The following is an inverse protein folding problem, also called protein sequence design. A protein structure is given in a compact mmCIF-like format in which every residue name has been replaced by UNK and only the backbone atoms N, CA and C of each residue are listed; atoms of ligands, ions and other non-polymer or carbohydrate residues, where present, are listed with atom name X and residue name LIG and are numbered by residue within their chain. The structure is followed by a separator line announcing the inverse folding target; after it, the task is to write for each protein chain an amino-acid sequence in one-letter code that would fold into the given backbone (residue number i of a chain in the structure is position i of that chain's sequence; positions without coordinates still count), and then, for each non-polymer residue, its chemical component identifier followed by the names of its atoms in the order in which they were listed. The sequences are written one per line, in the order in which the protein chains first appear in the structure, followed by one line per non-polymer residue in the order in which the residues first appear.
data_IF_192084953305
#
_entry.id   IF_192084953305
#
_cell.length_a   1.000
_cell.length_b   1.000
_cell.length_c   1.000
_cell.angle_alpha   90.00
_cell.angle_beta   90.00
_cell.angle_gamma   90.00
#
_symmetry.space_group_name_H-M   'P 1'
#
loop_
_entity.id
_entity.type
_entity.pdbx_description
1 polymer ?
#
# COMPACT_ATOMS: atom_id res chain seq x y z
N UNK A 1 -23.83 -15.16 24.12
CA UNK A 1 -22.98 -15.79 23.13
C UNK A 1 -21.83 -14.31 22.95
N UNK A 2 -21.02 -14.11 23.29
CA UNK A 2 -19.71 -13.38 23.09
C UNK A 2 -19.00 -13.75 22.06
N UNK A 3 -18.81 -12.66 20.62
CA UNK A 3 -18.28 -12.82 19.48
C UNK A 3 -16.81 -12.36 20.08
N UNK A 4 -15.99 -13.54 20.23
CA UNK A 4 -14.37 -13.56 19.83
C UNK A 4 -13.83 -13.17 18.62
N UNK A 5 -14.24 -11.57 18.37
CA UNK A 5 -13.55 -11.18 17.30
C UNK A 5 -12.18 -11.56 17.64
N UNK A 6 -11.37 -12.57 17.01
CA UNK A 6 -9.74 -12.95 16.69
C UNK A 6 -9.10 -11.97 16.78
N UNK A 7 -8.38 -11.59 17.80
CA UNK A 7 -7.17 -10.37 18.44
C UNK A 7 -5.74 -11.35 17.33
N UNK A 8 -5.37 -10.63 16.82
CA UNK A 8 -4.38 -11.05 15.89
C UNK A 8 -3.21 -11.02 16.65
N UNK A 9 -2.22 -11.75 16.41
CA UNK A 9 -0.83 -11.74 17.29
C UNK A 9 -0.28 -10.57 17.17
N UNK A 10 0.70 -9.79 18.71
CA UNK A 10 1.25 -8.99 18.85
C UNK A 10 2.43 -8.47 18.26
N UNK A 11 2.93 -7.53 18.09
CA UNK A 11 4.21 -7.28 17.50
C UNK A 11 5.40 -8.06 18.77
N UNK A 12 6.08 -8.49 19.07
CA UNK A 12 7.00 -9.28 19.70
C UNK A 12 8.05 -8.18 20.36
N UNK A 13 8.16 -7.01 19.67
CA UNK A 13 9.43 -5.99 19.94
C UNK A 13 8.70 -5.82 21.66
N UNK A 14 9.73 -5.73 22.37
CA UNK A 14 9.30 -4.88 23.66
C UNK A 14 8.64 -3.46 23.21
N UNK A 15 8.10 -2.90 24.15
CA UNK A 15 6.92 -1.79 23.28
C UNK A 15 6.46 -1.56 22.37
N UNK A 16 5.89 -2.19 21.59
CA UNK A 16 5.23 -1.85 20.53
C UNK A 16 4.29 -2.76 20.74
N UNK A 17 2.89 -2.00 20.43
CA UNK A 17 1.56 -2.42 20.74
C UNK A 17 1.07 -3.03 19.38
N UNK A 18 1.72 -2.42 18.29
CA UNK A 18 1.13 -2.73 16.83
C UNK A 18 0.45 -4.29 16.51
N UNK A 19 -0.10 -4.42 15.91
CA UNK A 19 -0.36 -6.14 15.33
C UNK A 19 0.86 -6.75 14.62
N UNK A 20 0.81 -7.55 14.72
CA UNK A 20 2.14 -8.29 14.08
C UNK A 20 1.48 -8.87 12.72
N UNK A 21 2.38 -9.12 11.89
CA UNK A 21 1.91 -9.52 10.15
C UNK A 21 1.43 -10.77 9.97
N UNK A 22 0.62 -11.50 10.02
CA UNK A 22 0.30 -12.82 9.55
C UNK A 22 0.63 -13.76 10.08
N UNK A 23 1.59 -14.45 9.71
CA UNK A 23 2.90 -15.58 10.17
C UNK A 23 3.88 -15.25 11.25
N UNK A 24 4.38 -13.68 11.24
CA UNK A 24 5.44 -13.12 11.95
C UNK A 24 5.11 -13.23 13.32
N UNK A 25 5.98 -12.91 14.16
CA UNK A 25 5.94 -12.53 15.77
C UNK A 25 6.07 -11.01 15.16
N UNK A 26 6.73 -10.34 14.30
CA UNK A 26 6.86 -8.95 14.40
C UNK A 26 5.75 -8.31 13.52
N UNK A 27 5.20 -6.91 13.29
CA UNK A 27 4.69 -5.58 12.77
C UNK A 27 6.04 -5.63 11.63
N UNK A 28 4.71 -4.90 10.52
CA UNK A 28 5.41 -4.74 9.02
C UNK A 28 6.62 -3.87 9.18
N UNK A 29 6.72 -2.79 10.29
CA UNK A 29 8.36 -1.85 10.83
C UNK A 29 9.18 -2.90 11.54
N UNK A 30 8.84 -3.69 12.10
CA UNK A 30 10.14 -4.65 13.12
C UNK A 30 10.30 -5.64 12.61
N UNK A 31 10.02 -5.99 11.09
CA UNK A 31 10.54 -7.41 10.37
C UNK A 31 9.05 -8.35 10.07
N UNK A 32 8.42 -7.79 10.23
CA UNK A 32 6.85 -8.42 9.89
C UNK A 32 6.54 -8.68 8.10
N UNK A 33 5.89 -9.96 8.15
CA UNK A 33 5.33 -9.99 6.41
C UNK A 33 6.81 -10.49 5.61
N UNK A 34 6.16 -10.68 4.88
CA UNK A 34 7.00 -10.86 3.03
C UNK A 34 8.38 -9.85 3.39
N UNK A 35 9.49 -10.39 3.05
CA UNK A 35 10.43 -9.35 2.35
C UNK A 35 10.79 -9.55 0.94
N UNK A 36 11.72 -8.92 0.46
CA UNK A 36 12.34 -8.86 -1.24
C UNK A 36 13.32 -10.10 -1.08
N UNK A 37 13.15 -11.00 -1.94
CA UNK A 37 14.18 -11.62 -1.99
C UNK A 37 15.39 -11.51 -2.90
N UNK A 38 15.59 -10.46 -3.30
CA UNK A 38 16.35 -9.89 -3.99
C UNK A 38 17.82 -9.48 -3.25
N UNK A 39 18.72 -9.71 -3.21
CA UNK A 39 20.29 -10.07 -2.53
C UNK A 39 20.50 -8.79 -2.00
N UNK A 40 20.73 -8.85 -0.43
CA UNK A 40 20.72 -7.03 0.31
C UNK A 40 19.71 -6.24 0.20
N UNK A 41 18.33 -6.66 -0.11
CA UNK A 41 17.17 -5.87 -0.20
C UNK A 41 16.68 -6.03 1.22
N UNK A 42 16.48 -5.24 1.47
CA UNK A 42 15.49 -5.06 3.47
C UNK A 42 13.94 -4.69 3.52
N UNK A 43 13.98 -4.27 1.66
CA UNK A 43 12.53 -3.91 1.45
C UNK A 43 11.65 -4.79 1.99
N UNK A 44 10.42 -4.92 2.13
CA UNK A 44 9.12 -5.26 2.32
C UNK A 44 8.55 -5.74 1.12
N UNK A 45 7.98 -6.90 0.82
CA UNK A 45 7.86 -7.47 -0.75
C UNK A 45 6.59 -7.02 -0.91
N UNK A 46 5.90 -7.02 -2.07
CA UNK A 46 4.74 -6.04 -2.60
C UNK A 46 3.82 -7.41 -2.56
N UNK A 47 2.67 -7.21 -1.95
CA UNK A 47 1.02 -8.21 -2.45
C UNK A 47 1.59 -9.28 -2.07
N UNK A 48 1.28 -10.32 -3.40
CA UNK A 48 1.60 -11.59 -3.36
C UNK A 48 2.96 -12.13 -3.66
N UNK A 49 3.91 -11.02 -4.17
CA UNK A 49 4.99 -11.55 -4.84
C UNK A 49 6.16 -11.53 -3.79
N UNK A 50 7.51 -12.22 -3.82
CA UNK A 50 8.36 -12.43 -3.04
C UNK A 50 9.47 -10.94 -3.16
N UNK A 51 9.21 -10.21 -4.30
CA UNK A 51 10.35 -8.79 -4.51
C UNK A 51 9.29 -7.49 -4.11
N UNK A 52 10.10 -6.47 -3.98
CA UNK A 52 9.75 -4.93 -3.76
C UNK A 52 9.11 -4.73 -4.61
N UNK A 53 8.53 -3.20 -4.79
CA UNK A 53 8.02 -2.75 -5.85
C UNK A 53 9.28 -1.88 -6.98
N UNK A 54 10.58 -2.31 -6.37
CA UNK A 54 11.36 -1.42 -7.20
C UNK A 54 12.33 -2.92 -7.76
N UNK A 55 12.27 -4.06 -7.42
CA UNK A 55 12.27 -5.42 -8.14
C UNK A 55 11.62 -6.32 -8.39
N UNK A 56 10.16 -5.60 -8.95
CA UNK A 56 9.42 -6.60 -9.98
C UNK A 56 8.66 -7.21 -9.02
N UNK A 57 8.25 -6.63 -7.88
CA UNK A 57 7.36 -6.81 -6.72
C UNK A 57 5.78 -6.06 -7.19
N UNK A 58 4.69 -6.39 -6.59
CA UNK A 58 3.48 -5.48 -6.83
C UNK A 58 2.98 -6.15 -8.59
N UNK A 59 1.67 -5.93 -8.50
CA UNK A 59 1.08 -5.86 -9.41
C UNK A 59 1.72 -4.86 -10.97
N UNK A 60 1.90 -5.08 -12.12
CA UNK A 60 2.27 -4.01 -13.25
C UNK A 60 1.40 -3.41 -13.71
N UNK A 61 1.66 -2.20 -14.31
CA UNK A 61 0.63 -1.84 -15.44
C UNK A 61 0.02 -2.14 -16.40
N UNK A 62 -1.10 -2.92 -16.38
CA UNK A 62 -1.83 -3.54 -17.37
C UNK A 62 -2.03 -2.90 -18.95
N UNK A 63 -1.20 -1.79 -19.02
CA UNK A 63 -1.31 -0.57 -20.55
C UNK A 63 -0.96 -1.00 -21.68
N UNK A 64 -1.59 -1.24 -22.71
CA UNK A 64 -1.32 -2.21 -23.56
C UNK A 64 -0.24 -1.85 -24.58
N UNK A 65 0.97 -1.26 -24.10
CA UNK A 65 2.06 -0.64 -25.02
C UNK A 65 2.89 -1.11 -23.82
N UNK A 66 3.10 -2.23 -22.72
CA UNK A 66 4.27 -3.00 -21.98
C UNK A 66 4.65 -2.09 -20.52
N UNK A 67 3.88 -1.43 -19.86
CA UNK A 67 4.25 -0.24 -18.72
C UNK A 67 4.73 -0.95 -17.90
N UNK A 68 6.04 -1.12 -17.64
CA UNK A 68 6.87 -1.21 -16.42
C UNK A 68 6.69 -0.77 -15.14
N UNK A 69 5.59 0.33 -15.22
CA UNK A 69 5.32 0.85 -14.18
C UNK A 69 4.51 0.17 -13.21
N UNK A 70 4.38 0.53 -11.29
CA UNK A 70 3.56 -0.29 -10.46
C UNK A 70 2.28 -0.06 -10.77
N UNK A 71 0.79 -0.71 -10.99
CA UNK A 71 0.18 -0.33 -10.62
C UNK A 71 -0.42 0.36 -9.47
N UNK A 72 -1.69 1.44 -9.09
CA UNK A 72 -1.80 1.93 -8.31
C UNK A 72 -3.47 1.39 -7.80
N UNK A 73 -3.57 0.98 -6.89
CA UNK A 73 -5.05 0.21 -6.33
C UNK A 73 -5.87 -0.92 -7.18
N UNK A 74 -6.94 -0.83 -7.62
CA UNK A 74 -7.76 -2.19 -7.84
C UNK A 74 -7.72 -2.03 -9.67
N UNK A 75 -7.31 -0.73 -10.32
CA UNK A 75 -7.51 -0.59 -11.33
C UNK A 75 -6.48 -1.14 -12.53
N UNK A 76 -5.21 -1.69 -11.74
CA UNK A 76 -4.12 -2.37 -12.40
C UNK A 76 -3.75 -1.67 -13.54
N UNK A 77 -4.23 0.01 -13.35
CA UNK A 77 -3.18 0.80 -13.95
C UNK A 77 -2.57 1.30 -13.59
N UNK A 78 -0.96 1.99 -13.90
CA UNK A 78 0.00 3.31 -13.38
C UNK A 78 -0.68 4.53 -12.95
N UNK A 79 -0.22 5.27 -12.05
CA UNK A 79 -0.89 6.75 -12.09
C UNK A 79 -1.34 7.36 -13.24
N UNK A 80 -0.19 7.31 -14.41
CA UNK A 80 -0.19 8.12 -15.81
C UNK A 80 -1.26 7.33 -16.31
N UNK A 81 -1.35 5.97 -16.43
CA UNK A 81 -2.32 5.74 -16.99
C UNK A 81 -3.86 5.20 -16.60
N UNK A 82 -4.08 6.04 -16.07
CA UNK A 82 -5.71 5.52 -15.12
C UNK A 82 -5.76 5.00 -13.74
N UNK A 83 -4.17 4.93 -12.54
CA UNK A 83 -4.13 4.13 -12.09
C UNK A 83 -4.15 4.58 -10.41
N UNK A 84 -4.52 4.19 -9.31
CA UNK A 84 -5.31 4.96 -8.55
C UNK A 84 -6.16 5.81 -8.14
N UNK A 85 -7.01 6.20 -6.45
CA UNK A 85 -7.86 6.93 -6.75
C UNK A 85 -8.23 8.46 -7.41
N UNK A 86 -9.06 8.64 -7.76
CA UNK A 86 -9.02 10.11 -8.92
C UNK A 86 -10.34 10.99 -7.50
N UNK A 87 -10.15 12.28 -8.06
CA UNK A 87 -10.99 13.47 -7.49
C UNK A 87 -12.26 12.82 -7.66
N UNK A 88 -13.29 13.07 -7.29
CA UNK A 88 -14.82 12.77 -7.07
C UNK A 88 -15.16 14.03 -7.65
N UNK A 89 -14.70 14.94 -7.89
CA UNK A 89 -14.81 16.10 -8.30
C UNK A 89 -15.32 15.95 -9.97
N UNK A 90 -16.59 15.93 -10.66
CA UNK A 90 -17.12 15.80 -11.89
C UNK A 90 -15.52 16.80 -12.74
N UNK A 91 -15.57 16.09 -13.76
CA UNK A 91 -14.17 16.55 -14.78
C UNK A 91 -13.15 16.74 -14.30
N UNK A 92 -12.81 16.36 -12.80
CA UNK A 92 -11.85 16.16 -12.08
C UNK A 92 -10.53 14.99 -12.24
N UNK A 93 -9.36 15.40 -13.51
CA UNK A 93 -8.71 13.88 -13.59
C UNK A 93 -7.43 14.07 -12.76
N UNK A 94 -7.49 14.87 -11.74
CA UNK A 94 -6.50 14.66 -10.69
C UNK A 94 -6.69 13.47 -9.71
N UNK A 95 -5.21 13.43 -9.33
CA UNK A 95 -5.73 12.05 -8.12
C UNK A 95 -6.12 12.33 -6.32
N UNK A 96 -6.67 12.11 -6.33
CA UNK A 96 -7.17 11.81 -5.16
C UNK A 96 -6.33 11.50 -3.95
N UNK A 97 -6.37 12.36 -2.69
CA UNK A 97 -5.27 11.99 -1.92
C UNK A 97 -5.75 10.43 -1.00
N UNK A 98 -4.82 10.45 -0.26
CA UNK A 98 -4.92 8.87 0.27
C UNK A 98 -6.24 8.70 1.06
N UNK A 99 -6.63 10.19 2.04
CA UNK A 99 -7.68 9.73 3.02
C UNK A 99 -8.93 10.10 2.53
N UNK A 100 -8.45 11.06 1.24
CA UNK A 100 -9.66 11.87 0.78
C UNK A 100 -10.21 11.26 -0.31
N UNK A 101 -11.53 11.79 -0.94
CA UNK A 101 -11.79 11.19 -2.33
C UNK A 101 -11.73 12.39 -3.58
N UNK A 102 -10.95 13.16 -2.83
CA UNK A 102 -10.61 14.41 -3.30
C UNK A 102 -9.45 15.02 -3.62
N UNK A 103 -8.94 15.53 -4.96
CA UNK A 103 -7.67 16.30 -5.08
C UNK A 103 -6.94 17.71 -4.15
N UNK A 104 -6.07 17.86 -3.77
CA UNK A 104 -4.91 18.72 -3.06
C UNK A 104 -5.96 19.52 -3.17
N UNK A 105 -6.23 20.35 -4.61
CA UNK A 105 -6.91 21.47 -4.44
C UNK A 105 -8.56 21.62 -4.64
N UNK A 106 -8.65 20.52 -4.04
CA UNK A 106 -10.54 20.37 -3.87
C UNK A 106 -10.52 19.88 -2.51
N UNK A 107 -9.75 20.08 -1.97
CA UNK A 107 -9.94 20.06 0.05
C UNK A 107 -9.59 18.64 0.31
N UNK A 108 -8.90 17.78 -0.63
CA UNK A 108 -7.84 16.41 -0.20
C UNK A 108 -7.06 16.18 0.75
N UNK A 109 -6.10 17.64 0.65
CA UNK A 109 -5.08 17.78 0.87
C UNK A 109 -4.78 17.43 2.86
N UNK A 110 -4.14 16.84 3.31
CA UNK A 110 -3.80 16.95 5.16
C UNK A 110 -3.67 18.30 5.30
N UNK A 111 -4.88 18.75 6.13
CA UNK A 111 -4.32 19.94 6.85
C UNK A 111 -3.52 19.42 7.99
N UNK A 112 -2.16 19.92 7.97
CA UNK A 112 -1.26 19.97 9.05
C UNK A 112 -1.44 21.16 10.01
N UNK A 113 -2.15 20.60 11.66
CA UNK A 113 -2.91 21.54 12.20
C UNK A 113 -1.48 21.99 12.44
N UNK A 114 -1.08 23.25 12.46
CA UNK A 114 0.25 23.89 13.25
C UNK A 114 -0.02 24.13 14.57
#
# INVERSE_FOLDING_TARGET
PTSWHGGGQRCHKPGCDKGAESRTAYCKAHGGGRRCQHLGCTKSAEGKTDFCIAHGGGRRCGFADGCTKAARGKSGLCIRHGGGKRCKVEGCTRSAEVLSSLCISHGGGRRWNR
#
